data_IF_974711519565
#
_entry.id   IF_974711519565
#
_cell.length_a   1.000
_cell.length_b   1.000
_cell.length_c   1.000
_cell.angle_alpha   90.00
_cell.angle_beta   90.00
_cell.angle_gamma   90.00
#
_symmetry.space_group_name_H-M   'P 1'
#
loop_
_entity.id
_entity.type
_entity.pdbx_description
1 polymer ?
#
# COMPACT_ATOMS: atom_id res chain seq x y z
N UNK A 1 -16.29 9.26 30.53
CA UNK A 1 -16.11 8.21 31.58
C UNK A 1 -14.66 8.58 32.30
N UNK A 2 -14.66 8.60 33.04
CA UNK A 2 -13.24 8.53 33.77
C UNK A 2 -12.25 7.04 33.88
N UNK A 3 -11.25 6.92 33.40
CA UNK A 3 -11.23 5.48 33.06
C UNK A 3 -9.92 5.06 34.53
N UNK A 4 -9.90 3.54 34.57
CA UNK A 4 -9.60 2.99 35.73
C UNK A 4 -8.34 3.28 36.83
N UNK A 5 -7.32 3.90 35.10
CA UNK A 5 -5.52 4.48 35.74
C UNK A 5 -5.67 5.63 36.67
N UNK A 6 -7.16 6.51 36.33
CA UNK A 6 -7.29 8.20 36.65
C UNK A 6 -8.16 7.75 37.85
N UNK A 7 -9.55 6.60 38.30
CA UNK A 7 -9.67 6.55 39.74
C UNK A 7 -8.55 6.14 40.48
N UNK A 8 -7.77 5.12 40.15
CA UNK A 8 -6.42 4.88 41.40
C UNK A 8 -6.06 5.90 41.26
N UNK A 9 -5.74 7.01 40.66
CA UNK A 9 -5.01 8.10 41.14
C UNK A 9 -5.78 8.90 41.77
N UNK A 10 -6.65 9.00 41.48
CA UNK A 10 -8.00 9.87 42.54
C UNK A 10 -7.69 9.16 44.13
N UNK A 11 -8.30 7.80 44.06
CA UNK A 11 -7.90 7.10 44.95
C UNK A 11 -6.46 7.38 45.92
N UNK A 12 -5.26 7.35 45.07
CA UNK A 12 -3.92 7.79 45.77
C UNK A 12 -3.93 8.78 46.55
N UNK A 13 -4.82 10.22 46.05
CA UNK A 13 -4.59 11.32 45.85
C UNK A 13 -5.28 11.41 47.33
N UNK A 14 -6.28 11.08 47.66
CA UNK A 14 -6.59 10.84 48.75
C UNK A 14 -6.82 10.44 49.93
N UNK A 15 -5.93 8.97 49.76
CA UNK A 15 -5.71 8.48 51.07
C UNK A 15 -4.17 9.52 51.09
N UNK A 16 -3.46 10.09 50.40
CA UNK A 16 -2.01 10.35 50.34
C UNK A 16 -1.93 11.84 51.13
N UNK A 17 -3.19 12.80 50.89
CA UNK A 17 -3.90 13.78 51.55
C UNK A 17 -4.63 13.86 52.89
N UNK A 18 -4.21 12.49 53.35
CA UNK A 18 -5.53 12.09 54.63
C UNK A 18 -6.76 12.52 54.66
N UNK A 19 -7.33 12.36 53.50
CA UNK A 19 -8.54 12.53 54.19
C UNK A 19 -9.62 11.92 53.98
N UNK A 20 -8.96 10.45 54.38
CA UNK A 20 -10.08 9.48 54.62
C UNK A 20 -9.40 7.78 54.03
N UNK A 21 -9.20 6.91 55.13
CA UNK A 21 -9.06 5.70 54.73
C UNK A 21 -8.83 4.90 53.46
N UNK A 22 -8.25 4.06 53.51
CA UNK A 22 -8.07 3.35 51.48
C UNK A 22 -9.67 2.48 51.52
N UNK A 23 -10.33 2.19 52.45
CA UNK A 23 -11.68 1.56 51.98
C UNK A 23 -12.72 2.46 51.76
N UNK A 24 -12.53 3.83 52.62
CA UNK A 24 -13.75 4.74 52.49
C UNK A 24 -13.35 5.95 51.19
N UNK A 25 -11.85 5.66 50.48
CA UNK A 25 -11.79 6.26 49.02
C UNK A 25 -12.56 5.53 48.09
N UNK A 26 -12.24 4.25 48.13
CA UNK A 26 -12.16 3.13 47.15
C UNK A 26 -13.66 3.09 47.45
N UNK A 27 -14.73 2.93 48.32
CA UNK A 27 -16.00 2.98 48.46
C UNK A 27 -17.00 4.20 47.49
N UNK A 28 -16.43 5.23 47.95
CA UNK A 28 -17.06 6.77 47.29
C UNK A 28 -16.38 6.95 45.85
N UNK A 29 -14.95 6.59 45.90
CA UNK A 29 -14.69 6.53 44.03
C UNK A 29 -14.98 5.15 43.03
N UNK A 30 -15.93 4.72 43.73
CA UNK A 30 -16.76 3.59 43.23
C UNK A 30 -15.34 2.04 42.55
N UNK A 31 -14.13 2.31 43.19
CA UNK A 31 -12.91 1.48 42.97
C UNK A 31 -12.86 -0.05 43.88
N UNK A 32 -13.17 -1.11 43.45
CA UNK A 32 -12.59 -2.15 44.25
C UNK A 32 -10.97 -2.05 44.63
N UNK A 33 -10.32 -2.37 46.11
CA UNK A 33 -9.75 -2.17 46.75
C UNK A 33 -8.60 -3.04 46.06
N UNK A 34 -8.87 -4.28 45.20
CA UNK A 34 -8.29 -5.36 44.91
C UNK A 34 -7.32 -4.57 43.26
N UNK A 35 -8.67 -3.54 42.57
CA UNK A 35 -8.29 -3.05 41.69
C UNK A 35 -7.18 -1.74 41.93
N UNK A 36 -7.57 -1.47 43.15
CA UNK A 36 -6.59 -0.12 43.56
C UNK A 36 -5.07 -0.64 44.16
N UNK A 37 -4.99 -1.88 45.02
CA UNK A 37 -3.54 -2.36 45.08
C UNK A 37 -3.11 -3.21 44.10
N UNK A 38 -3.89 -3.59 42.99
CA UNK A 38 -3.08 -4.42 42.01
C UNK A 38 -1.98 -3.55 41.02
N UNK A 39 -0.84 -4.16 41.33
CA UNK A 39 0.83 -3.01 41.13
C UNK A 39 0.34 -3.10 39.30
N UNK A 40 0.94 -1.96 38.76
CA UNK A 40 1.12 -1.65 37.83
C UNK A 40 2.04 -2.29 37.13
N UNK A 41 2.23 -3.70 36.55
CA UNK A 41 3.48 -4.03 35.88
C UNK A 41 4.14 -3.24 35.16
N UNK A 42 5.10 -2.95 35.62
CA UNK A 42 6.90 -2.52 34.14
C UNK A 42 6.36 -3.55 33.41
N UNK A 43 6.22 -3.06 32.09
CA UNK A 43 6.14 -3.17 30.45
C UNK A 43 7.73 -3.99 30.39
N UNK A 44 7.75 -5.48 30.00
CA UNK A 44 8.99 -6.40 29.78
C UNK A 44 9.70 -5.23 28.84
N UNK A 45 11.09 -5.16 28.59
CA UNK A 45 12.04 -4.68 27.75
C UNK A 45 11.50 -5.03 26.31
N UNK A 46 11.20 -6.57 26.02
CA UNK A 46 10.71 -6.72 24.59
C UNK A 46 9.39 -5.63 24.32
N UNK A 47 8.58 -5.62 25.21
CA UNK A 47 7.41 -4.90 24.68
C UNK A 47 7.22 -3.84 24.59
N UNK A 48 8.59 -3.11 25.20
CA UNK A 48 9.07 -1.38 24.83
C UNK A 48 9.46 -1.71 24.03
N UNK A 49 10.67 -2.45 23.40
CA UNK A 49 10.76 -2.55 21.97
C UNK A 49 10.58 -2.58 20.92
N UNK A 50 9.17 -3.37 20.84
CA UNK A 50 7.78 -3.75 20.24
C UNK A 50 7.11 -2.40 19.83
N UNK A 51 7.02 -1.86 20.81
CA UNK A 51 6.40 -0.67 21.08
C UNK A 51 7.40 0.64 20.05
N UNK A 52 8.11 0.79 20.79
CA UNK A 52 9.09 1.73 19.34
C UNK A 52 9.03 1.11 17.85
N UNK A 53 9.57 -0.07 17.55
CA UNK A 53 9.49 -0.42 16.62
C UNK A 53 8.03 -0.19 16.28
N UNK A 54 6.79 -0.23 16.47
CA UNK A 54 5.58 0.45 16.11
C UNK A 54 5.63 1.41 15.82
N UNK A 55 6.27 2.36 16.79
CA UNK A 55 5.89 3.50 16.42
C UNK A 55 6.79 4.26 15.40
N UNK A 56 8.01 4.10 15.09
CA UNK A 56 8.86 4.38 14.02
C UNK A 56 8.69 3.61 12.54
N UNK A 57 7.99 2.68 12.41
CA UNK A 57 7.56 2.20 11.05
C UNK A 57 6.48 2.67 10.77
N UNK A 58 5.40 3.18 11.93
CA UNK A 58 4.46 4.24 11.16
C UNK A 58 4.77 5.44 10.83
N UNK A 59 5.92 6.19 11.59
CA UNK A 59 6.33 7.18 10.91
C UNK A 59 7.28 6.77 9.58
N UNK A 60 7.99 5.68 9.68
CA UNK A 60 8.45 5.94 8.06
C UNK A 60 7.54 5.59 7.05
N UNK A 61 6.11 4.72 7.48
CA UNK A 61 5.45 4.41 6.42
C UNK A 61 3.91 5.02 6.99
N UNK A 62 3.81 6.59 6.75
CA UNK A 62 2.91 7.15 7.83
C UNK A 62 1.18 6.68 6.67
N UNK A 63 1.31 6.07 5.91
CA UNK A 63 0.30 5.84 4.54
C UNK A 63 -0.16 4.22 4.92
N UNK A 64 0.77 3.16 5.71
CA UNK A 64 0.13 2.41 5.90
C UNK A 64 -0.67 2.00 6.78
N UNK A 65 -2.18 1.21 6.68
CA UNK A 65 -2.42 0.40 7.72
C UNK A 65 -2.02 -0.21 9.27
N UNK A 66 -2.35 -0.46 9.63
CA UNK A 66 -2.04 -1.46 11.03
C UNK A 66 -1.88 -2.84 10.41
N UNK A 67 -2.64 -3.35 9.53
CA UNK A 67 -2.07 -4.76 8.45
C UNK A 67 -1.10 -4.72 8.17
N UNK A 68 -0.74 -3.74 7.32
CA UNK A 68 0.76 -3.56 6.30
C UNK A 68 1.75 -3.33 7.67
N UNK A 69 1.70 -2.44 8.69
CA UNK A 69 2.98 -2.51 9.64
C UNK A 69 3.09 -3.72 10.12
N UNK A 70 2.17 -4.38 10.74
CA UNK A 70 2.03 -5.85 11.00
C UNK A 70 2.70 -6.37 10.14
N UNK A 71 2.46 -6.90 9.27
CA UNK A 71 3.27 -7.50 7.95
C UNK A 71 4.60 -7.49 7.79
N UNK A 72 5.39 -6.02 8.08
CA UNK A 72 6.43 -5.11 8.21
C UNK A 72 7.32 -6.08 9.65
N UNK A 73 6.60 -5.53 10.15
CA UNK A 73 6.99 -6.79 11.79
C UNK A 73 7.10 -7.76 11.80
N UNK A 74 6.29 -8.71 10.67
CA UNK A 74 6.32 -10.07 10.84
C UNK A 74 7.89 -10.75 9.79
N UNK A 75 8.24 -10.16 9.02
CA UNK A 75 9.52 -9.82 8.18
C UNK A 75 11.04 -9.60 9.00
N UNK A 76 10.50 -8.74 10.49
CA UNK A 76 11.78 -8.88 11.01
C UNK A 76 11.41 -9.72 12.23
N UNK A 77 10.83 -10.90 12.06
CA UNK A 77 10.71 -11.34 12.86
C UNK A 77 10.04 -11.75 14.16
N UNK A 78 8.65 -10.26 14.44
CA UNK A 78 8.05 -10.17 15.03
C UNK A 78 6.73 -10.78 15.41
N UNK A 79 6.73 -11.73 16.42
CA UNK A 79 5.61 -12.00 16.61
C UNK A 79 4.51 -11.34 17.27
N UNK A 80 3.42 -10.63 16.71
CA UNK A 80 2.46 -9.76 17.17
C UNK A 80 1.08 -9.95 16.03
N UNK A 81 0.07 -9.78 17.20
CA UNK A 81 -1.22 -10.01 16.78
C UNK A 81 -1.75 -8.48 16.18
N UNK A 82 -2.58 -8.37 14.78
CA UNK A 82 -3.54 -7.07 14.38
C UNK A 82 -3.93 -6.61 15.53
N UNK A 83 -4.71 -6.90 17.11
CA UNK A 83 -4.97 -6.46 17.84
C UNK A 83 -4.13 -4.94 18.47
N UNK A 84 -2.66 -6.05 18.83
CA UNK A 84 -2.01 -4.81 19.81
C UNK A 84 -1.08 -3.65 18.66
N UNK A 85 -1.07 -4.32 17.39
CA UNK A 85 -0.33 -3.21 16.94
C UNK A 85 -1.48 -1.82 16.37
N UNK A 86 -2.92 -2.86 16.50
CA UNK A 86 -3.91 -1.34 16.15
C UNK A 86 -4.27 -0.46 17.45
N UNK A 87 -4.23 -1.33 18.45
CA UNK A 87 -3.99 -0.35 20.14
C UNK A 87 -3.01 0.18 20.29
N UNK A 88 -1.96 -0.38 20.15
CA UNK A 88 -0.68 0.46 20.16
C UNK A 88 -0.58 1.66 19.59
N UNK A 89 -0.98 1.75 18.05
CA UNK A 89 -1.10 3.05 16.74
C UNK A 89 -2.05 3.91 17.43
N UNK A 90 -3.40 3.21 18.10
CA UNK A 90 -4.49 3.98 18.60
C UNK A 90 -4.01 5.14 19.27
N UNK A 91 -3.15 4.25 20.13
CA UNK A 91 -2.91 5.34 21.73
C UNK A 91 -1.75 6.61 21.46
N UNK A 92 -1.06 6.17 20.42
CA UNK A 92 0.00 6.77 19.98
C UNK A 92 -0.11 7.90 18.73
N UNK A 93 -1.95 8.26 18.65
CA UNK A 93 -2.50 9.17 17.63
C UNK A 93 -2.13 8.71 15.90
N UNK A 94 -1.64 7.21 15.44
CA UNK A 94 -0.67 7.38 14.27
C UNK A 94 -1.77 6.01 13.74
N UNK A 95 -2.96 7.06 13.66
CA UNK A 95 -4.13 6.00 12.74
C UNK A 95 -4.03 6.89 11.51
N UNK A 96 -4.17 6.07 10.57
CA UNK A 96 -4.38 6.48 8.79
C UNK A 96 -5.97 7.36 8.92
N UNK A 97 -5.46 8.27 8.60
CA UNK A 97 -6.98 8.86 7.99
C UNK A 97 -7.93 8.24 6.94
N UNK A 98 -9.25 7.79 7.32
CA UNK A 98 -10.04 7.32 6.40
C UNK A 98 -10.21 7.51 5.20
N UNK A 99 -9.96 7.20 4.05
CA UNK A 99 -10.55 8.00 2.57
C UNK A 99 -11.85 8.15 2.66
N UNK A 100 -12.23 9.12 2.65
CA UNK A 100 -14.03 9.40 2.57
C UNK A 100 -14.71 8.17 1.84
N UNK A 101 -15.90 7.97 1.96
CA UNK A 101 -16.62 6.63 1.89
C UNK A 101 -16.87 6.70 0.20
N UNK A 102 -16.35 6.09 -0.91
CA UNK A 102 -16.70 5.95 -2.19
C UNK A 102 -18.72 5.06 -2.04
N UNK A 103 -18.89 6.28 -2.51
CA UNK A 103 -20.75 5.52 -2.95
C UNK A 103 -20.88 4.25 -3.98
N UNK A 104 -21.61 3.39 -3.36
CA UNK A 104 -21.50 1.87 -4.02
C UNK A 104 -21.70 2.18 -5.34
N UNK A 105 -21.17 2.03 -6.54
CA UNK A 105 -21.98 2.22 -7.63
C UNK A 105 -22.90 1.26 -7.81
N UNK A 106 -23.97 1.85 -8.07
CA UNK A 106 -25.22 0.82 -8.38
C UNK A 106 -25.61 0.21 -10.01
N UNK A 107 -25.23 -0.88 -10.29
CA UNK A 107 -25.23 -2.09 -11.52
C UNK A 107 -24.80 -3.44 -11.16
N UNK A 108 -25.38 -4.06 -12.51
CA UNK A 108 -24.29 -5.12 -12.64
C UNK A 108 -23.78 -4.80 -13.68
N UNK A 109 -22.08 -5.22 -13.39
CA UNK A 109 -21.20 -5.58 -14.58
C UNK A 109 -21.44 -6.56 -15.37
N UNK A 110 -22.25 -6.64 -16.47
CA UNK A 110 -22.24 -7.22 -17.85
C UNK A 110 -21.20 -7.86 -18.61
N UNK A 111 -20.06 -7.53 -18.09
CA UNK A 111 -18.42 -8.06 -18.74
C UNK A 111 -17.88 -8.06 -17.73
N UNK A 112 -17.11 -9.52 -17.31
CA UNK A 112 -16.21 -9.73 -16.74
C UNK A 112 -14.67 -9.32 -18.03
N UNK A 113 -14.13 -8.43 -17.09
CA UNK A 113 -12.69 -8.37 -18.23
C UNK A 113 -12.07 -9.53 -17.52
N UNK A 114 -10.88 -9.96 -18.97
CA UNK A 114 -9.95 -11.20 -19.23
C UNK A 114 -9.28 -11.02 -17.49
N UNK A 115 -9.55 -12.15 -16.82
CA UNK A 115 -8.78 -12.14 -15.41
C UNK A 115 -7.29 -12.42 -15.57
N UNK A 116 -6.51 -11.73 -15.32
CA UNK A 116 -4.76 -12.29 -15.03
C UNK A 116 -4.72 -13.59 -14.21
N UNK A 117 -4.44 -14.62 -15.15
CA UNK A 117 -4.04 -16.45 -13.95
C UNK A 117 -2.74 -16.50 -13.65
N UNK A 118 -1.87 -16.03 -14.63
CA UNK A 118 -0.02 -15.82 -14.45
C UNK A 118 0.41 -15.06 -15.11
N UNK A 119 1.86 -14.95 -14.88
CA UNK A 119 3.11 -13.53 -14.75
C UNK A 119 3.20 -13.85 -16.58
N UNK A 120 2.70 -12.38 -16.90
CA UNK A 120 2.84 -12.15 -18.05
C UNK A 120 1.89 -12.07 -19.06
N UNK A 121 0.75 -12.62 -18.29
CA UNK A 121 -0.82 -13.12 -19.33
C UNK A 121 -1.33 -10.94 -19.80
N UNK A 122 -1.34 -10.80 -18.78
CA UNK A 122 -2.27 -9.09 -18.83
C UNK A 122 -0.95 -8.14 -18.09
N UNK A 123 -0.86 -7.43 -19.37
CA UNK A 123 -0.20 -6.39 -18.89
C UNK A 123 -1.02 -4.92 -18.73
N UNK A 124 -1.07 -3.91 -17.74
CA UNK A 124 -2.23 -3.00 -18.09
C UNK A 124 -1.32 -1.59 -18.36
N UNK A 125 -1.23 -0.49 -18.78
CA UNK A 125 -1.01 0.51 -18.80
C UNK A 125 -1.58 1.63 -19.02
N UNK A 126 -1.62 3.10 -18.65
CA UNK A 126 -2.08 4.49 -17.99
C UNK A 126 -1.09 5.29 -18.42
N UNK A 127 -1.97 6.84 -18.89
CA UNK A 127 -1.66 8.08 -17.73
C UNK A 127 -2.02 7.98 -16.86
N UNK A 128 -0.39 8.77 -16.01
CA UNK A 128 -0.93 9.77 -14.88
C UNK A 128 0.05 11.03 -15.08
N UNK A 129 -1.29 12.43 -14.50
CA UNK A 129 -0.37 13.57 -14.55
C UNK A 129 -0.26 14.28 -13.24
N UNK A 130 0.73 14.91 -12.90
CA UNK A 130 0.91 15.71 -12.10
C UNK A 130 1.75 17.43 -12.46
N UNK A 131 2.68 17.58 -11.55
CA UNK A 131 3.08 18.90 -11.58
C UNK A 131 4.43 19.06 -10.47
N UNK A 132 5.46 20.07 -11.25
CA UNK A 132 6.97 19.95 -10.02
C UNK A 132 6.41 21.53 -9.53
N UNK A 133 6.64 21.28 -8.60
CA UNK A 133 6.79 22.95 -7.17
C UNK A 133 6.31 24.46 -8.19
N UNK A 134 7.28 24.29 -9.47
CA UNK A 134 7.23 25.32 -10.29
C UNK A 134 6.03 25.11 -11.12
N UNK A 135 4.54 24.43 -10.81
CA UNK A 135 3.56 24.43 -12.62
C UNK A 135 4.19 22.96 -13.36
N UNK A 136 5.23 22.76 -13.70
CA UNK A 136 5.56 22.28 -14.99
C UNK A 136 5.07 20.97 -14.94
N UNK A 137 4.08 20.77 -16.20
CA UNK A 137 3.49 19.02 -16.35
C UNK A 137 4.69 17.93 -16.33
N UNK A 138 4.36 17.00 -15.26
CA UNK A 138 4.71 15.72 -15.57
C UNK A 138 3.68 14.73 -16.15
N UNK A 139 4.06 14.54 -16.99
CA UNK A 139 2.91 12.58 -17.67
C UNK A 139 4.01 11.74 -17.43
N UNK A 140 3.44 10.89 -16.84
CA UNK A 140 4.22 9.54 -16.53
C UNK A 140 2.95 8.55 -17.21
N UNK A 141 4.19 7.52 -17.73
CA UNK A 141 3.48 6.27 -18.10
C UNK A 141 3.76 5.01 -17.21
N UNK A 142 2.93 4.33 -16.41
CA UNK A 142 2.95 3.65 -16.01
C UNK A 142 2.19 2.11 -16.48
N UNK A 143 3.26 1.28 -16.35
CA UNK A 143 2.70 -0.14 -16.56
C UNK A 143 2.97 -1.15 -15.52
N UNK A 144 2.05 -2.02 -15.31
CA UNK A 144 1.73 -2.93 -14.39
C UNK A 144 1.43 -4.53 -14.82
N UNK A 145 2.07 -5.65 -14.39
CA UNK A 145 1.57 -6.88 -14.70
C UNK A 145 0.38 -6.79 -13.49
N UNK A 146 -0.92 -7.52 -14.03
CA UNK A 146 -2.08 -7.54 -13.56
C UNK A 146 -2.35 -8.84 -12.38
N UNK A 147 -0.86 -9.79 -12.85
CA UNK A 147 -1.22 -11.11 -11.57
C UNK A 147 -0.12 -11.17 -10.64
N UNK A 148 0.71 -10.64 -10.86
CA UNK A 148 2.05 -10.20 -9.77
C UNK A 148 1.88 -8.78 -9.06
N UNK A 149 1.38 -7.99 -9.65
CA UNK A 149 0.96 -6.45 -9.10
C UNK A 149 2.18 -5.97 -9.46
N UNK A 150 3.22 -6.57 -9.73
CA UNK A 150 4.77 -5.51 -10.28
C UNK A 150 4.21 -4.37 -11.39
N UNK A 151 4.80 -3.72 -10.55
CA UNK A 151 5.27 -1.87 -11.82
C UNK A 151 6.45 -2.65 -12.19
N UNK A 152 6.02 -2.30 -13.76
CA UNK A 152 6.78 -2.62 -14.66
C UNK A 152 7.94 -1.58 -14.89
N UNK A 153 7.03 -0.25 -15.45
CA UNK A 153 7.68 1.15 -15.93
C UNK A 153 7.00 1.98 -15.02
N UNK A 154 7.16 3.19 -14.78
CA UNK A 154 6.97 4.36 -15.01
C UNK A 154 8.02 5.71 -15.43
N UNK A 155 7.23 5.67 -16.60
CA UNK A 155 8.23 6.68 -17.40
C UNK A 155 8.23 7.64 -17.12
N UNK A 156 8.89 9.30 -16.79
CA UNK A 156 8.29 10.42 -16.47
C UNK A 156 8.87 11.43 -17.57
N UNK A 157 8.21 12.12 -18.59
CA UNK A 157 8.37 13.42 -18.95
C UNK A 157 7.76 14.71 -18.64
N UNK A 158 7.70 15.55 -19.39
CA UNK A 158 6.74 16.64 -19.65
C UNK A 158 6.24 16.48 -20.82
N UNK A 159 6.04 15.40 -21.66
CA UNK A 159 5.09 15.12 -22.98
C UNK A 159 6.15 13.42 -23.09
N UNK A 160 4.99 12.66 -23.38
CA UNK A 160 5.26 11.40 -23.76
C UNK A 160 4.42 10.88 -25.36
N UNK A 161 5.21 10.73 -26.08
CA UNK A 161 4.73 10.14 -27.46
C UNK A 161 4.71 8.82 -27.64
N UNK A 162 3.92 8.69 -29.05
CA UNK A 162 4.18 7.30 -29.05
C UNK A 162 5.28 6.06 -29.20
N UNK A 163 6.51 6.58 -30.09
CA UNK A 163 7.69 6.42 -29.84
C UNK A 163 8.56 6.00 -27.95
N UNK A 164 7.88 7.02 -27.14
CA UNK A 164 8.50 6.65 -26.37
C UNK A 164 7.82 5.87 -25.66
N UNK A 165 6.33 5.33 -25.80
CA UNK A 165 5.55 4.35 -24.94
C UNK A 165 6.50 3.04 -25.94
N UNK A 166 6.72 3.33 -26.79
CA UNK A 166 7.26 1.92 -27.16
C UNK A 166 8.63 1.32 -26.82
N UNK A 167 9.13 2.07 -26.80
CA UNK A 167 10.59 2.28 -25.97
C UNK A 167 10.47 1.71 -24.50
N UNK A 168 9.75 2.10 -23.86
CA UNK A 168 9.50 2.00 -22.52
C UNK A 168 8.95 -0.02 -22.38
N UNK A 169 7.73 -0.03 -23.50
CA UNK A 169 7.24 -1.08 -23.81
C UNK A 169 8.56 -2.21 -23.90
N UNK A 170 9.02 -2.01 -25.16
CA UNK A 170 10.47 -2.72 -25.06
C UNK A 170 11.54 -2.84 -24.04
N UNK A 171 11.71 -1.93 -23.58
CA UNK A 171 12.71 -1.99 -22.23
C UNK A 171 11.99 -3.11 -20.92
N UNK A 172 10.70 -3.00 -20.64
CA UNK A 172 10.06 -3.72 -20.13
C UNK A 172 9.69 -5.07 -20.16
N UNK A 173 9.69 -5.36 -21.72
CA UNK A 173 9.88 -6.91 -21.94
C UNK A 173 10.91 -7.82 -21.96
N UNK A 174 12.37 -6.77 -22.56
CA UNK A 174 13.31 -7.38 -22.59
C UNK A 174 13.86 -7.59 -21.03
N UNK A 175 13.33 -6.71 -19.85
CA UNK A 175 13.59 -7.11 -18.43
C UNK A 175 12.61 -8.30 -18.06
N UNK A 176 11.28 -8.50 -17.96
CA UNK A 176 10.51 -9.07 -17.12
C UNK A 176 9.80 -9.97 -18.43
N UNK A 177 9.90 -10.25 -19.65
CA UNK A 177 9.47 -10.83 -20.19
C UNK A 177 7.80 -10.18 -21.67
N UNK A 178 7.12 -11.13 -22.67
CA UNK A 178 6.52 -10.84 -23.15
C UNK A 178 5.40 -10.88 -22.66
N UNK A 179 4.16 -9.82 -22.35
CA UNK A 179 3.03 -10.38 -22.30
C UNK A 179 2.25 -10.67 -23.43
N UNK A 180 1.36 -11.69 -23.64
CA UNK A 180 0.44 -11.94 -23.79
C UNK A 180 -0.84 -11.24 -24.19
N UNK A 181 -1.21 -10.05 -23.57
CA UNK A 181 -2.28 -8.82 -23.66
C UNK A 181 -1.89 -7.58 -22.97
N UNK A 182 -2.01 -6.78 -23.65
CA UNK A 182 -1.89 -5.75 -23.11
C UNK A 182 -3.31 -5.01 -23.01
N UNK A 183 -3.83 -4.73 -22.00
CA UNK A 183 -4.78 -3.80 -21.28
C UNK A 183 -4.61 -1.97 -21.37
N UNK A 184 -5.45 -1.68 -22.38
CA UNK A 184 -5.11 -0.14 -22.40
C UNK A 184 -7.25 0.25 -22.81
N UNK A 185 -6.83 1.94 -22.30
CA UNK A 185 -7.84 3.16 -22.24
C UNK A 185 -8.20 3.16 -23.96
N UNK A 186 -8.78 3.77 -24.22
CA UNK A 186 -8.99 4.65 -25.63
C UNK A 186 -8.22 5.48 -26.23
N UNK A 187 -7.28 5.57 -25.25
CA UNK A 187 -6.63 6.90 -25.35
C UNK A 187 -5.79 6.99 -26.54
N UNK A 188 -5.64 8.23 -27.38
CA UNK A 188 -5.25 9.11 -28.60
C UNK A 188 -4.00 8.09 -28.83
N UNK A 189 -2.89 7.84 -27.83
CA UNK A 189 -1.50 7.58 -27.81
C UNK A 189 -1.35 6.34 -27.65
N UNK A 190 -2.34 5.10 -27.34
CA UNK A 190 -2.26 4.28 -27.47
C UNK A 190 -2.76 3.35 -28.63
N UNK A 191 -3.88 4.09 -29.22
CA UNK A 191 -4.41 4.07 -30.76
C UNK A 191 -3.91 4.11 -31.78
N UNK A 192 -2.64 4.98 -31.31
CA UNK A 192 -1.75 5.46 -32.69
C UNK A 192 -1.53 3.98 -33.63
N UNK A 193 -1.60 4.06 -35.19
CA UNK A 193 -1.42 3.30 -35.82
C UNK A 193 0.21 2.44 -35.50
N UNK A 194 1.41 2.96 -35.33
CA UNK A 194 2.51 2.87 -34.79
C UNK A 194 2.66 1.54 -34.02
N UNK A 195 2.01 1.77 -32.43
CA UNK A 195 1.66 1.36 -31.28
C UNK A 195 0.52 -0.07 -31.70
N UNK A 196 -0.30 0.02 -32.83
CA UNK A 196 -1.02 -1.19 -32.83
C UNK A 196 -0.24 -1.81 -33.49
N UNK A 197 0.28 -1.77 -34.97
CA UNK A 197 1.05 -2.32 -36.03
C UNK A 197 2.78 -2.93 -34.83
N UNK A 198 3.39 -2.11 -34.17
CA UNK A 198 4.36 -3.28 -33.52
C UNK A 198 3.72 -4.22 -32.45
N UNK A 199 2.22 -4.25 -31.60
CA UNK A 199 2.06 -5.01 -30.64
C UNK A 199 1.57 -6.06 -31.73
N UNK A 200 1.01 -6.10 -33.01
CA UNK A 200 1.01 -7.22 -34.16
C UNK A 200 1.55 -7.54 -34.29
N UNK A 201 3.11 -6.96 -34.54
CA UNK A 201 4.38 -7.66 -35.20
C UNK A 201 4.64 -8.55 -34.05
N UNK A 202 4.71 -8.01 -32.21
CA UNK A 202 5.36 -9.00 -31.79
C UNK A 202 3.98 -9.89 -31.14
N UNK A 203 2.91 -10.02 -31.93
CA UNK A 203 1.97 -11.05 -31.73
C UNK A 203 1.20 -10.73 -29.55
N UNK A 204 1.44 -9.63 -29.71
CA UNK A 204 0.58 -9.03 -28.41
C UNK A 204 -0.51 -8.83 -29.03
N UNK A 205 -1.58 -9.05 -28.12
CA UNK A 205 -3.35 -8.69 -28.14
C UNK A 205 -3.08 -7.45 -27.33
N UNK A 206 -4.13 -6.79 -28.03
CA UNK A 206 -4.55 -5.40 -27.32
C UNK A 206 -6.20 -5.94 -26.81
N UNK A 207 -6.52 -5.42 -25.31
CA UNK A 207 -7.42 -6.24 -24.31
C UNK A 207 -8.03 -4.21 -24.24
N UNK A 208 -9.34 -3.75 -25.41
CA UNK A 208 -9.41 -2.60 -25.22
C UNK A 208 -10.62 -2.46 -23.92
N UNK A 209 -10.40 -1.21 -23.13
CA UNK A 209 -11.79 -1.14 -22.10
C UNK A 209 -12.87 -0.44 -22.83
N UNK A 210 -13.87 -1.33 -22.28
CA UNK A 210 -15.35 -0.75 -23.45
C UNK A 210 -15.69 0.99 -23.06
N UNK A 211 -16.03 1.52 -23.78
CA UNK A 211 -16.69 2.77 -23.00
C UNK A 211 -17.63 3.08 -22.08
N UNK A 212 -17.39 3.99 -21.40
CA UNK A 212 -18.19 3.79 -19.68
C UNK A 212 -17.65 2.81 -18.92
N UNK A 213 -17.11 1.78 -19.21
CA UNK A 213 -16.51 0.74 -18.32
C UNK A 213 -15.35 0.74 -17.58
N UNK A 214 -15.18 1.81 -16.77
CA UNK A 214 -13.93 2.28 -16.36
C UNK A 214 -13.33 0.82 -15.13
N UNK A 215 -13.82 -0.07 -14.58
CA UNK A 215 -14.01 -0.98 -13.69
C UNK A 215 -13.03 -1.81 -14.47
N UNK A 216 -13.09 -2.38 -15.33
CA UNK A 216 -12.19 -3.09 -16.77
C UNK A 216 -10.53 -2.37 -16.18
N UNK A 217 -10.60 -1.28 -15.71
CA UNK A 217 -9.17 -1.13 -16.02
C UNK A 217 -8.85 -0.87 -14.21
N UNK A 218 -9.51 -1.60 -13.27
CA UNK A 218 -9.69 -1.50 -11.82
C UNK A 218 -8.20 -1.61 -11.42
N UNK A 219 -7.38 -2.40 -11.90
CA UNK A 219 -5.89 -2.93 -11.93
C UNK A 219 -4.98 -1.52 -11.57
N UNK A 220 -4.80 -0.57 -13.13
CA UNK A 220 -4.16 0.62 -12.21
C UNK A 220 -4.72 1.69 -12.07
N UNK A 221 -5.59 1.95 -11.81
CA UNK A 221 -6.69 2.60 -11.04
C UNK A 221 -5.83 2.35 -9.54
N UNK A 222 -6.40 1.47 -8.73
CA UNK A 222 -6.01 0.85 -7.69
C UNK A 222 -4.21 1.64 -7.87
N UNK A 223 -3.51 1.20 -8.64
CA UNK A 223 -2.05 1.18 -9.00
C UNK A 223 -1.45 2.73 -8.49
N UNK A 224 -2.92 3.73 -9.29
CA UNK A 224 -2.51 5.11 -9.29
C UNK A 224 -2.75 5.78 -8.02
N UNK A 225 -3.93 5.65 -7.57
CA UNK A 225 -4.29 5.87 -6.04
C UNK A 225 -3.16 5.34 -5.30
N UNK A 226 -2.51 4.31 -5.17
CA UNK A 226 -1.28 4.25 -3.72
C UNK A 226 -0.13 5.20 -4.52
N UNK A 227 0.17 4.86 -5.79
CA UNK A 227 1.26 5.84 -6.49
C UNK A 227 0.85 7.08 -5.58
N UNK A 228 -0.42 8.25 -5.96
CA UNK A 228 -0.90 9.21 -5.82
C UNK A 228 -0.67 9.40 -4.35
N UNK A 229 -1.45 8.29 -3.15
CA UNK A 229 -1.38 8.74 -2.19
C UNK A 229 0.45 8.32 -1.25
N UNK A 230 0.94 7.47 -1.68
CA UNK A 230 2.10 7.21 -1.06
C UNK A 230 3.37 7.64 -1.81
N UNK A 231 3.32 8.71 -3.10
CA UNK A 231 4.72 8.95 -3.32
C UNK A 231 4.15 10.76 -3.54
N UNK A 232 3.43 10.52 -5.24
CA UNK A 232 3.21 11.77 -5.65
C UNK A 232 2.55 13.28 -4.31
N UNK A 233 1.71 12.62 -3.72
CA UNK A 233 1.52 13.64 -2.86
C UNK A 233 1.95 14.09 -1.48
N UNK A 234 3.24 13.30 -1.64
CA UNK A 234 4.25 13.23 -0.32
C UNK A 234 5.22 14.04 -0.31
N UNK A 235 5.65 14.14 -1.82
CA UNK A 235 6.94 14.35 -2.50
C UNK A 235 6.86 15.91 -2.89
N UNK A 236 7.72 16.97 -2.48
CA UNK A 236 7.78 17.95 -3.51
C UNK A 236 8.84 18.28 -4.67
N UNK A 237 8.06 17.94 -5.71
CA UNK A 237 8.99 17.36 -7.24
C UNK A 237 9.60 18.51 -7.76
N UNK A 238 10.52 18.70 -7.20
CA UNK A 238 11.27 20.73 -7.46
C UNK A 238 11.41 20.61 -9.34
N UNK A 239 11.90 19.33 -9.97
CA UNK A 239 11.75 19.45 -11.15
C UNK A 239 11.79 18.13 -11.93
N UNK A 240 12.29 17.84 -13.46
CA UNK A 240 12.16 16.70 -13.78
C UNK A 240 13.30 15.81 -13.46
N UNK A 241 14.30 16.01 -13.20
CA UNK A 241 15.14 15.23 -13.14
C UNK A 241 15.42 14.38 -11.50
N UNK A 242 14.98 15.24 -10.77
CA UNK A 242 14.35 15.04 -9.26
C UNK A 242 12.86 14.09 -9.23
N UNK A 243 11.84 13.87 -10.22
CA UNK A 243 10.80 13.89 -10.52
C UNK A 243 11.24 12.07 -10.53
N UNK A 244 12.12 12.13 -11.33
CA UNK A 244 12.91 10.55 -11.95
C UNK A 244 13.15 10.02 -10.86
N UNK A 245 14.14 10.53 -9.94
CA UNK A 245 14.79 9.71 -9.04
C UNK A 245 13.72 9.24 -7.88
N UNK A 246 12.76 10.33 -7.60
CA UNK A 246 11.88 10.31 -6.59
C UNK A 246 10.86 8.93 -6.86
N UNK A 247 10.63 9.24 -8.22
CA UNK A 247 9.31 7.95 -8.37
C UNK A 247 10.11 6.50 -8.51
N UNK A 248 11.25 7.08 -9.09
CA UNK A 248 11.81 5.17 -9.60
C UNK A 248 12.16 4.73 -7.90
N UNK A 249 12.60 5.75 -7.07
CA UNK A 249 12.56 4.46 -6.12
C UNK A 249 11.44 4.16 -5.05
N UNK A 250 10.42 5.32 -5.42
CA UNK A 250 8.84 4.49 -4.97
C UNK A 250 8.98 2.99 -5.52
N UNK A 251 9.10 3.56 -6.93
CA UNK A 251 8.69 2.26 -7.66
C UNK A 251 9.57 1.28 -7.43
N UNK A 252 10.94 1.20 -7.25
CA UNK A 252 11.39 -0.05 -6.57
C UNK A 252 11.01 -0.74 -5.29
N UNK A 253 11.09 0.25 -4.14
CA UNK A 253 10.28 -0.03 -2.82
C UNK A 253 8.80 -0.49 -3.06
N UNK A 254 7.84 -0.33 -4.34
CA UNK A 254 6.64 -0.96 -3.97
C UNK A 254 6.77 -2.55 -4.76
N UNK A 255 7.87 -2.43 -5.66
CA UNK A 255 7.95 -4.20 -5.86
C UNK A 255 8.77 -4.80 -5.16
N UNK A 256 9.66 -4.36 -4.18
CA UNK A 256 10.66 -4.80 -3.56
C UNK A 256 10.04 -5.37 -1.89
N UNK A 257 9.30 -4.31 -1.07
CA UNK A 257 9.10 -4.06 0.32
C UNK A 257 7.50 -3.72 0.20
N UNK A 258 7.31 -3.13 -0.25
CA UNK A 258 5.63 -2.99 -0.20
C UNK A 258 4.84 -3.74 -0.18
N UNK A 259 4.34 -4.38 1.72
CA UNK A 259 3.05 -4.81 1.56
C UNK A 259 1.70 -5.24 0.84
N UNK A 260 1.43 -6.08 -0.14
CA UNK A 260 0.33 -6.39 -0.53
C UNK A 260 -0.68 -6.77 -0.45
N UNK A 261 -2.23 -6.75 0.30
CA UNK A 261 -3.09 -7.27 0.64
C UNK A 261 -3.50 -8.31 -0.48
N UNK A 262 -3.57 -8.43 -1.53
CA UNK A 262 -3.96 -9.37 -2.24
C UNK A 262 -2.76 -10.20 -2.56
N UNK A 263 -2.09 -10.34 -2.37
CA UNK A 263 -0.46 -10.86 -2.36
C UNK A 263 -0.42 -11.92 -0.85
N UNK A 264 -1.27 -11.84 -0.49
CA UNK A 264 -1.02 -12.59 1.45
C UNK A 264 0.03 -11.20 2.13
N UNK A 265 -0.15 -10.21 1.69
CA UNK A 265 1.21 -8.98 2.31
C UNK A 265 2.50 -9.38 2.06
N UNK A 266 2.73 -10.01 0.80
CA UNK A 266 4.28 -9.93 0.20
C UNK A 266 4.04 -8.25 -0.32
N UNK A 267 5.31 -8.38 -1.02
CA UNK A 267 5.85 -7.44 -1.82
C UNK A 267 5.48 -8.37 -3.44
N UNK A 268 5.00 -7.48 -4.71
CA UNK A 268 5.29 -7.95 -5.74
C UNK A 268 6.27 -9.29 -6.41
N UNK A 269 7.15 -8.82 -5.74
CA UNK A 269 9.08 -9.60 -6.14
C UNK A 269 8.85 -10.56 -5.27
N UNK A 270 8.42 -10.56 -3.62
CA UNK A 270 8.56 -11.72 -2.94
C UNK A 270 7.48 -12.79 -3.35
N UNK A 271 6.09 -12.67 -3.73
CA UNK A 271 5.73 -13.19 -4.53
C UNK A 271 5.62 -14.28 -5.71
N UNK A 272 6.21 -13.56 -6.82
CA UNK A 272 6.96 -14.10 -7.47
C UNK A 272 8.10 -15.28 -7.31
N UNK A 273 8.86 -14.37 -6.15
CA UNK A 273 9.67 -15.61 -5.38
C UNK A 273 9.57 -17.12 -4.70
N UNK A 274 8.30 -16.60 -4.21
CA UNK A 274 7.66 -18.00 -3.52
C UNK A 274 6.84 -18.89 -4.62
N UNK A 275 6.11 -17.97 -6.09
CA UNK A 275 5.63 -19.28 -6.98
C UNK A 275 6.93 -20.07 -7.76
N UNK A 276 7.88 -19.56 -7.77
CA UNK A 276 9.18 -20.12 -8.37
C UNK A 276 9.17 -21.93 -7.52
N UNK A 277 9.55 -21.44 -6.54
CA UNK A 277 9.91 -22.21 -5.34
C UNK A 277 8.76 -23.45 -5.56
N UNK A 278 7.12 -22.92 -5.40
CA UNK A 278 5.98 -23.82 -5.29
C UNK A 278 6.58 -24.94 -6.57
N UNK A 279 6.22 -24.23 -7.28
CA UNK A 279 6.34 -25.12 -8.73
C UNK A 279 7.80 -25.90 -8.80
N UNK A 280 9.31 -25.71 -8.09
CA UNK A 280 10.51 -26.46 -7.87
C UNK A 280 9.53 -27.36 -7.25
N UNK A 281 8.82 -27.56 -5.88
CA UNK A 281 9.00 -28.35 -5.22
C UNK A 281 7.59 -29.42 -5.82
N UNK A 282 6.92 -28.64 -6.21
CA UNK A 282 6.09 -30.00 -6.99
C UNK A 282 6.37 -30.66 -8.65
N UNK A 283 7.54 -30.31 -9.04
CA UNK A 283 8.28 -31.13 -10.20
C UNK A 283 9.59 -32.10 -9.23
N UNK A 284 9.91 -31.92 -7.98
CA UNK A 284 10.55 -32.57 -7.15
C UNK A 284 9.93 -34.32 -6.74
N UNK A 285 8.60 -33.93 -7.06
CA UNK A 285 7.49 -34.76 -6.71
C UNK A 285 7.05 -36.13 -7.08
#
# INVERSE_FOLDING_TARGET
MVGPAHQKQAVAYVVDQRLCSERRACRYLGVHRSTYRYPVKSPLPQQVQLHQRIVALSWQYPRYGYRRIRAVLEREGWSVSRKQVQRIRRKEGLKVRPKPQHIPRQGVSTGLPTQATHRNHVWTWDFIFDRTDKGSTLKMLTMLDEYTRQCLAIRVERQIRSGQVLATLWQAMMQYGIPEHIRSDNGTEFIAGKIQRWLRVNQIKTLYIEPGSPWQNGYIESFHSRFRDECLNREWLLNLREARVVIEDWRQHYNTERPHSRLGYLSPEGFIANQKVSLQMDQNR
#
